data_IF_241355866824
#
_entry.id   IF_241355866824
#
_cell.length_a   1.000
_cell.length_b   1.000
_cell.length_c   1.000
_cell.angle_alpha   90.00
_cell.angle_beta   90.00
_cell.angle_gamma   90.00
#
_symmetry.space_group_name_H-M   'P 1'
#
loop_
_entity.id
_entity.type
_entity.pdbx_description
1 polymer ?
#
# COMPACT_ATOMS: atom_id res chain seq x y z
N UNK A 1 9.43 -11.04 -6.15
CA UNK A 1 8.50 -11.01 -5.36
C UNK A 1 7.50 -12.85 -5.52
N UNK A 2 7.12 -12.66 -6.62
CA UNK A 2 6.62 -13.40 -7.51
C UNK A 2 6.38 -15.11 -6.93
N UNK A 3 7.87 -15.40 -7.41
CA UNK A 3 8.52 -16.83 -7.19
C UNK A 3 8.12 -17.55 -5.70
N UNK A 4 7.82 -16.33 -4.57
CA UNK A 4 7.54 -17.31 -3.02
C UNK A 4 6.24 -17.58 -3.11
N UNK A 5 5.28 -17.12 -4.27
CA UNK A 5 4.11 -17.42 -4.01
C UNK A 5 3.34 -18.17 -5.42
N UNK A 6 3.82 -18.38 -6.39
CA UNK A 6 3.71 -19.32 -7.61
C UNK A 6 3.64 -20.59 -6.89
N UNK A 7 2.97 -21.60 -8.17
CA UNK A 7 2.59 -23.17 -7.22
C UNK A 7 3.55 -23.70 -7.92
N UNK A 8 3.89 -24.41 -7.01
CA UNK A 8 5.40 -25.44 -7.26
C UNK A 8 5.31 -25.99 -8.59
N UNK A 9 3.82 -26.42 -9.09
CA UNK A 9 3.92 -27.44 -10.28
C UNK A 9 4.50 -26.17 -11.65
N UNK A 10 3.74 -25.20 -11.82
CA UNK A 10 4.43 -23.92 -12.21
C UNK A 10 5.94 -23.87 -12.75
N UNK A 11 6.74 -23.79 -11.43
CA UNK A 11 8.14 -23.87 -11.57
C UNK A 11 8.55 -25.23 -11.78
N UNK A 12 8.04 -26.34 -11.64
CA UNK A 12 8.64 -27.38 -12.48
C UNK A 12 8.24 -28.03 -13.92
N UNK A 13 7.68 -26.84 -14.59
CA UNK A 13 7.98 -26.89 -16.11
C UNK A 13 9.12 -26.13 -16.35
N UNK A 14 10.04 -25.48 -15.72
CA UNK A 14 10.93 -25.13 -16.06
C UNK A 14 11.67 -26.28 -16.51
N UNK A 15 12.43 -25.94 -17.52
CA UNK A 15 13.41 -27.66 -17.74
C UNK A 15 14.72 -27.01 -16.91
N UNK A 16 15.21 -28.23 -16.19
CA UNK A 16 16.02 -28.74 -15.30
C UNK A 16 15.58 -28.21 -14.02
N UNK A 17 14.64 -27.89 -13.25
CA UNK A 17 14.25 -27.08 -12.45
C UNK A 17 13.19 -28.45 -11.40
N UNK A 18 13.87 -29.60 -10.63
CA UNK A 18 13.50 -30.38 -9.83
C UNK A 18 12.22 -30.03 -8.41
N UNK A 19 11.59 -31.12 -7.76
CA UNK A 19 10.84 -30.51 -6.87
C UNK A 19 11.93 -30.28 -5.66
N UNK A 20 12.75 -30.58 -5.36
CA UNK A 20 14.03 -29.72 -4.37
C UNK A 20 14.46 -28.83 -4.31
N UNK A 21 14.83 -28.46 -5.73
CA UNK A 21 15.18 -26.94 -6.44
C UNK A 21 14.05 -26.26 -6.71
N UNK A 22 13.08 -26.69 -6.55
CA UNK A 22 11.70 -25.72 -6.52
C UNK A 22 11.64 -24.81 -4.87
N UNK A 23 11.52 -25.94 -3.97
CA UNK A 23 10.92 -26.18 -2.87
C UNK A 23 12.15 -25.16 -2.20
N UNK A 24 13.44 -25.15 -2.37
CA UNK A 24 14.40 -24.49 -2.47
C UNK A 24 14.46 -22.94 -2.41
N UNK A 25 14.02 -22.85 -4.08
CA UNK A 25 14.06 -21.61 -4.49
C UNK A 25 12.93 -20.46 -3.97
N UNK A 26 11.47 -21.47 -3.42
CA UNK A 26 10.19 -20.72 -2.95
C UNK A 26 10.75 -20.48 -1.18
N UNK A 27 11.46 -21.04 -0.56
CA UNK A 27 11.96 -20.93 0.97
C UNK A 27 12.79 -19.83 0.68
N UNK A 28 14.04 -19.80 0.18
CA UNK A 28 14.47 -18.58 -0.62
C UNK A 28 13.85 -16.67 -0.70
N UNK A 29 13.20 -17.54 -1.50
CA UNK A 29 12.84 -16.24 -2.14
C UNK A 29 11.71 -15.76 -1.16
N UNK A 30 11.00 -16.38 -0.13
CA UNK A 30 9.95 -16.02 1.13
C UNK A 30 10.93 -15.80 2.63
N UNK A 31 12.37 -16.17 2.47
CA UNK A 31 12.96 -15.64 3.40
C UNK A 31 13.87 -14.15 3.22
N UNK A 32 13.64 -14.18 1.76
CA UNK A 32 14.42 -12.47 1.07
C UNK A 32 13.27 -11.75 0.86
N UNK A 33 11.55 -12.06 1.12
CA UNK A 33 10.99 -11.20 1.16
C UNK A 33 10.64 -11.01 2.38
N UNK A 34 10.84 -11.36 3.42
CA UNK A 34 11.16 -11.30 5.08
C UNK A 34 12.12 -10.70 5.47
N UNK A 35 13.15 -10.62 5.01
CA UNK A 35 14.31 -10.19 5.30
C UNK A 35 14.03 -8.85 5.22
N UNK A 36 13.39 -8.33 3.78
CA UNK A 36 13.52 -6.94 3.69
C UNK A 36 11.42 -6.38 4.38
N UNK A 37 10.81 -7.19 4.52
CA UNK A 37 9.81 -6.15 5.38
C UNK A 37 10.24 -6.23 6.76
N UNK A 38 11.37 -6.92 7.66
CA UNK A 38 11.82 -6.67 8.81
C UNK A 38 12.86 -5.50 8.87
N UNK A 39 13.77 -4.91 7.30
CA UNK A 39 14.07 -4.10 7.55
C UNK A 39 13.29 -2.99 7.45
N UNK A 40 12.32 -2.46 6.33
CA UNK A 40 11.84 -1.78 6.03
C UNK A 40 10.88 -1.18 7.23
N UNK A 41 10.33 -2.27 8.46
CA UNK A 41 9.53 -1.87 9.36
C UNK A 41 10.43 -1.14 10.42
N UNK A 42 11.94 -1.93 10.57
CA UNK A 42 13.06 -1.30 11.74
C UNK A 42 12.96 -0.26 11.24
N UNK A 43 13.10 0.63 10.06
CA UNK A 43 13.86 1.25 9.03
C UNK A 43 12.40 2.55 9.64
N UNK A 44 11.39 2.35 9.25
CA UNK A 44 10.10 3.11 9.75
C UNK A 44 9.90 3.41 11.12
N UNK A 45 10.13 2.14 11.54
CA UNK A 45 9.90 2.69 14.01
C UNK A 45 11.56 3.04 14.22
N UNK A 46 12.76 3.34 13.59
CA UNK A 46 13.56 4.62 13.36
C UNK A 46 13.08 5.77 12.98
N UNK A 47 12.55 5.90 12.23
CA UNK A 47 12.05 7.12 11.93
C UNK A 47 10.73 8.07 12.66
N UNK A 48 9.93 6.81 13.71
CA UNK A 48 9.31 7.28 14.64
C UNK A 48 7.77 6.64 14.34
N UNK A 49 7.27 5.65 13.45
CA UNK A 49 6.09 5.39 13.18
C UNK A 49 5.91 4.76 14.35
N UNK A 50 4.41 5.23 14.61
CA UNK A 50 3.39 4.98 15.93
C UNK A 50 2.73 3.60 15.56
N UNK A 51 2.48 2.90 16.87
CA UNK A 51 1.27 1.66 16.43
C UNK A 51 -0.09 2.22 15.82
N UNK A 52 -0.54 3.42 15.96
CA UNK A 52 -1.47 4.10 15.82
C UNK A 52 -1.49 3.29 13.80
N UNK A 53 0.00 3.81 13.16
CA UNK A 53 -0.13 3.64 11.55
C UNK A 53 0.16 2.30 11.18
N UNK A 54 1.42 1.77 12.04
CA UNK A 54 1.78 0.04 12.16
C UNK A 54 0.81 -0.86 12.24
N UNK A 55 -0.33 -0.62 12.34
CA UNK A 55 -1.72 -1.75 12.81
C UNK A 55 -2.88 -1.34 11.75
N UNK A 56 -2.72 -0.41 11.17
CA UNK A 56 -3.53 -0.04 10.18
C UNK A 56 -3.43 -0.98 9.22
N UNK A 57 -4.86 -2.21 8.50
CA UNK A 57 -4.69 -2.68 7.92
C UNK A 57 -4.62 -1.50 6.40
N UNK A 58 -4.47 -2.78 5.20
CA UNK A 58 -3.88 -2.65 3.83
C UNK A 58 -2.23 -1.62 3.91
N UNK A 59 -1.51 -1.29 4.58
CA UNK A 59 -0.37 -0.89 4.62
C UNK A 59 0.66 -2.17 4.88
N UNK A 60 1.65 -2.38 3.89
CA UNK A 60 3.02 -3.43 4.25
C UNK A 60 3.96 -2.50 5.38
N UNK A 61 4.87 -3.20 5.56
CA UNK A 61 6.32 -3.01 5.57
C UNK A 61 6.81 -1.52 5.50
N UNK A 62 6.99 -1.99 3.63
CA UNK A 62 7.71 -1.43 2.76
C UNK A 62 6.61 0.30 2.58
N UNK A 63 5.63 0.08 2.20
CA UNK A 63 4.64 1.39 2.55
C UNK A 63 4.75 2.01 3.72
N UNK A 64 4.76 1.38 4.77
CA UNK A 64 4.99 2.10 5.87
C UNK A 64 6.44 3.21 5.88
N UNK A 65 7.00 2.05 5.75
CA UNK A 65 8.97 3.27 5.31
C UNK A 65 8.79 4.19 4.26
N UNK A 66 8.09 4.14 3.68
CA UNK A 66 8.03 5.54 2.59
C UNK A 66 7.11 6.72 3.49
N UNK A 67 6.14 6.09 3.54
CA UNK A 67 5.07 6.74 4.61
C UNK A 67 6.18 7.70 5.80
N UNK A 68 6.57 6.63 6.43
CA UNK A 68 7.76 7.41 7.14
C UNK A 68 8.74 8.18 6.88
N UNK A 69 9.24 8.27 5.66
CA UNK A 69 10.57 8.78 5.33
C UNK A 69 9.93 10.45 4.92
N UNK A 70 8.84 10.30 4.42
CA UNK A 70 7.62 11.53 4.27
C UNK A 70 7.45 12.46 5.21
N UNK A 71 7.69 11.51 6.86
CA UNK A 71 6.93 12.39 7.75
C UNK A 71 6.19 12.16 8.08
N UNK A 72 5.05 10.70 7.60
CA UNK A 72 3.54 9.97 7.82
C UNK A 72 4.05 9.39 8.98
N UNK A 73 3.60 9.63 10.65
CA UNK A 73 4.22 8.96 11.39
C UNK A 73 3.02 8.62 12.10
N UNK A 74 1.98 8.56 12.28
CA UNK A 74 0.77 8.62 12.62
C UNK A 74 -0.26 8.24 12.11
N UNK A 75 -1.33 7.48 12.70
CA UNK A 75 -2.72 7.21 11.67
C UNK A 75 -3.36 8.48 11.18
N UNK A 76 -3.08 9.86 12.90
CA UNK A 76 -3.95 11.26 11.95
C UNK A 76 -2.82 11.81 11.07
N UNK A 77 -1.66 11.38 10.83
CA UNK A 77 -0.64 12.24 10.10
C UNK A 77 -1.37 11.56 8.47
N UNK A 78 -1.86 10.34 8.48
CA UNK A 78 -2.09 9.75 7.36
C UNK A 78 -3.47 9.86 7.03
N UNK A 79 -4.49 9.83 7.69
CA UNK A 79 -5.57 10.57 7.76
C UNK A 79 -6.00 12.25 6.85
N UNK A 80 -4.65 12.95 7.13
CA UNK A 80 -4.56 14.14 6.34
C UNK A 80 -4.33 13.81 5.06
N UNK A 81 -3.82 12.92 4.62
CA UNK A 81 -3.14 12.85 3.11
C UNK A 81 -4.61 13.23 2.22
N UNK A 82 -4.50 13.39 1.21
CA UNK A 82 -5.07 13.58 0.33
C UNK A 82 -4.62 12.20 -0.84
N UNK A 83 -5.62 11.45 -1.49
CA UNK A 83 -5.77 10.27 -1.83
C UNK A 83 -4.31 10.25 -3.51
N UNK A 84 -4.23 11.22 -4.33
CA UNK A 84 -3.71 11.82 -4.74
C UNK A 84 -1.91 12.01 -4.43
N UNK A 85 -1.63 12.59 -3.02
CA UNK A 85 -0.58 12.51 -2.71
C UNK A 85 0.08 11.14 -2.23
N UNK A 86 -0.73 10.00 -2.30
CA UNK A 86 -0.29 8.71 -2.00
C UNK A 86 -0.50 7.88 -3.56
N UNK A 87 -1.36 8.02 -4.40
CA UNK A 87 -1.71 7.29 -5.76
C UNK A 87 -0.84 7.68 -6.71
N UNK A 88 -0.59 9.22 -6.56
CA UNK A 88 0.12 10.40 -7.47
C UNK A 88 -0.73 10.71 -8.54
N UNK A 89 -0.54 11.73 -9.35
CA UNK A 89 -1.57 12.26 -10.17
C UNK A 89 -0.86 13.49 -11.16
N UNK A 90 -1.43 14.05 -11.85
CA UNK A 90 -0.93 15.06 -12.73
C UNK A 90 -1.73 16.63 -12.34
N UNK A 91 -0.32 17.40 -12.61
CA UNK A 91 -0.99 19.09 -12.37
C UNK A 91 -1.08 19.73 -13.64
N UNK A 92 -1.34 20.80 -13.90
CA UNK A 92 -1.00 21.75 -14.76
C UNK A 92 -0.03 23.02 -14.32
N UNK A 93 1.23 23.67 -14.75
CA UNK A 93 1.73 24.43 -14.59
C UNK A 93 2.20 24.81 -15.59
N UNK A 94 1.97 26.17 -15.99
CA UNK A 94 2.32 27.05 -17.25
C UNK A 94 1.71 26.47 -18.15
N UNK A 95 0.59 25.74 -18.33
CA UNK A 95 -0.21 24.80 -19.44
C UNK A 95 0.56 23.89 -19.86
N UNK A 96 1.74 23.09 -19.18
CA UNK A 96 2.00 22.11 -19.51
C UNK A 96 1.94 21.08 -18.39
N UNK A 97 1.25 19.82 -18.75
CA UNK A 97 1.22 18.86 -17.92
C UNK A 97 2.57 18.60 -17.01
N UNK A 98 2.18 17.91 -15.97
CA UNK A 98 3.31 18.04 -14.81
C UNK A 98 3.23 16.67 -14.41
N UNK A 99 4.08 15.33 -14.21
CA UNK A 99 3.34 14.38 -13.45
C UNK A 99 4.14 14.77 -11.67
N UNK A 100 3.13 14.39 -11.13
CA UNK A 100 3.14 14.64 -9.37
C UNK A 100 3.14 12.75 -8.89
N UNK A 101 4.20 12.28 -8.67
CA UNK A 101 4.48 10.94 -8.16
C UNK A 101 4.26 10.94 -6.64
N UNK A 102 3.61 9.88 -6.53
CA UNK A 102 2.41 9.59 -5.35
C UNK A 102 3.56 8.86 -4.00
N UNK A 103 3.21 8.63 -2.87
CA UNK A 103 4.23 8.51 -2.28
C UNK A 103 4.28 6.52 -2.32
N UNK A 104 2.92 6.15 -2.59
CA UNK A 104 3.09 4.55 -2.78
C UNK A 104 2.61 4.33 -4.10
N UNK A 105 2.75 5.24 -5.25
CA UNK A 105 2.57 4.88 -6.48
C UNK A 105 3.61 3.82 -6.75
N UNK A 106 4.67 3.64 -6.60
CA UNK A 106 5.65 2.60 -6.71
C UNK A 106 5.00 1.09 -5.83
N UNK A 107 3.76 0.70 -4.94
CA UNK A 107 3.25 -0.63 -5.00
C UNK A 107 2.02 -0.60 -5.75
N UNK A 108 1.77 0.40 -7.00
CA UNK A 108 0.62 0.25 -7.56
C UNK A 108 -1.08 0.33 -7.19
N UNK A 109 -0.33 1.17 -6.02
CA UNK A 109 -2.19 1.79 -5.56
C UNK A 109 -2.43 2.89 -5.82
N UNK A 110 -3.98 2.53 -6.26
CA UNK A 110 -4.57 3.14 -7.21
C UNK A 110 -5.37 4.64 -6.84
N UNK A 111 -6.07 5.71 -7.21
CA UNK A 111 -6.40 6.68 -6.71
C UNK A 111 -7.74 5.98 -6.06
N UNK A 112 -8.35 5.08 -6.41
CA UNK A 112 -9.65 4.63 -5.62
C UNK A 112 -9.04 3.80 -4.17
N UNK A 113 -8.31 3.04 -4.56
CA UNK A 113 -7.20 2.50 -3.17
C UNK A 113 -6.91 3.37 -2.01
N UNK A 114 -6.26 4.55 -2.62
CA UNK A 114 -5.52 5.62 -1.73
C UNK A 114 -7.09 6.45 -1.15
N UNK A 115 -7.99 6.72 -1.53
CA UNK A 115 -9.31 7.06 -1.21
C UNK A 115 -9.74 6.06 0.10
N UNK A 116 -10.26 4.77 -0.61
CA UNK A 116 -10.59 3.86 0.33
C UNK A 116 -9.94 3.81 1.68
N UNK A 117 -8.07 3.66 1.40
CA UNK A 117 -7.22 3.76 2.80
C UNK A 117 -7.54 5.05 3.62
N UNK A 118 -7.34 6.13 3.14
CA UNK A 118 -7.83 7.88 3.92
C UNK A 118 -8.87 7.51 4.00
N UNK A 119 -10.29 7.49 4.00
CA UNK A 119 -11.62 7.55 4.25
C UNK A 119 -11.91 6.32 5.33
N UNK A 120 -10.98 4.79 5.26
CA UNK A 120 -11.06 4.09 6.49
C UNK A 120 -10.15 4.80 7.69
N UNK A 121 -9.02 5.52 7.49
CA UNK A 121 -8.48 6.12 8.61
C UNK A 121 -9.03 6.72 9.41
N UNK A 122 -10.21 7.80 8.47
CA UNK A 122 -10.81 8.89 9.28
C UNK A 122 -11.90 8.24 10.18
N UNK A 123 -12.88 7.30 9.11
CA UNK A 123 -13.24 6.63 9.96
C UNK A 123 -12.85 6.04 11.57
N UNK A 124 -11.77 5.46 11.18
CA UNK A 124 -11.32 4.51 12.88
C UNK A 124 -11.28 5.62 14.15
N UNK A 125 -10.63 7.33 13.23
CA UNK A 125 -10.51 8.27 14.36
C UNK A 125 -11.65 8.70 14.63
N UNK A 126 -13.16 8.69 14.02
CA UNK A 126 -14.16 9.05 14.13
C UNK A 126 -14.42 10.30 13.60
N UNK A 127 -13.44 11.01 12.44
CA UNK A 127 -13.51 11.94 11.66
C UNK A 127 -14.70 11.77 10.77
N UNK A 128 -14.79 11.12 9.80
CA UNK A 128 -15.87 10.97 9.08
C UNK A 128 -16.90 9.44 9.82
N UNK A 129 -18.22 9.54 9.88
CA UNK A 129 -19.35 9.10 10.18
C UNK A 129 -19.41 8.11 9.16
N UNK A 130 -19.42 6.54 9.58
CA UNK A 130 -19.54 5.24 8.05
C UNK A 130 -21.07 5.43 8.06
N UNK A 131 -21.52 5.86 8.67
CA UNK A 131 -23.71 5.95 7.92
C UNK A 131 -23.38 7.00 6.80
N UNK A 132 -22.69 8.57 7.07
CA UNK A 132 -22.26 9.45 6.59
C UNK A 132 -21.65 8.19 4.80
N UNK A 133 -21.06 7.67 5.04
CA UNK A 133 -20.36 6.97 3.57
C UNK A 133 -20.84 6.16 2.95
N UNK A 134 -21.91 5.28 3.80
CA UNK A 134 -22.76 4.54 2.75
C UNK A 134 -24.19 4.87 1.91
N UNK A 135 -23.88 6.51 2.75
CA UNK A 135 -25.40 7.39 2.20
C UNK A 135 -24.84 8.11 0.17
N UNK A 136 -23.22 8.50 0.68
CA UNK A 136 -22.48 8.61 -1.02
C UNK A 136 -22.33 7.86 -1.79
N UNK A 137 -22.15 6.29 -1.41
CA UNK A 137 -21.71 5.38 -2.34
C UNK A 137 -23.65 5.08 -2.75
N UNK A 138 -24.68 5.22 -1.82
CA UNK A 138 -25.96 5.00 -2.13
C UNK A 138 -26.87 5.97 -3.09
N UNK A 139 -26.37 7.39 -3.40
CA UNK A 139 -25.96 8.17 -3.96
C UNK A 139 -25.35 8.27 -5.36
N UNK A 140 -24.15 7.80 -5.01
CA UNK A 140 -23.78 7.76 -6.64
C UNK A 140 -24.18 6.34 -7.81
N UNK A 141 -24.70 4.85 -6.87
CA UNK A 141 -25.19 4.29 -7.50
C UNK A 141 -26.57 4.52 -8.15
N UNK A 142 -27.26 5.87 -7.93
CA UNK A 142 -28.62 6.19 -8.17
C UNK A 142 -28.37 7.35 -9.40
N UNK A 143 -27.60 8.22 -10.09
CA UNK A 143 -27.00 8.80 -10.46
C UNK A 143 -26.91 8.21 -11.75
N UNK A 144 -26.14 6.54 -12.07
CA UNK A 144 -25.67 6.47 -13.34
C UNK A 144 -27.07 5.39 -14.26
N UNK A 145 -28.24 5.78 -13.88
CA UNK A 145 -29.50 5.76 -14.93
C UNK A 145 -29.87 6.69 -15.31
#
# INVERSE_FOLDING_TARGET
EEVAYVEIDELLVIDGVDEATADELQTRAREFLEAQARAAMERAQELGVEDSLINFEGLTPQMLQVLAEDGVLTLEDFATCADWELAGGWTTVDGERVKDTGLLEEFDVSLEEAQDLIMTARVMLGWVDPEELVAEDATEEVEED
#
